data_IF_361236147269
#
_entry.id   IF_361236147269
#
_cell.length_a   1.000
_cell.length_b   1.000
_cell.length_c   1.000
_cell.angle_alpha   90.00
_cell.angle_beta   90.00
_cell.angle_gamma   90.00
#
_symmetry.space_group_name_H-M   'P 1'
#
loop_
_entity.id
_entity.type
_entity.pdbx_description
1 polymer ?
#
# COMPACT_ATOMS: atom_id res chain seq x y z
N UNK A 1 -6.93 12.46 4.24
CA UNK A 1 -6.99 11.18 4.61
C UNK A 1 -6.89 11.36 6.18
N UNK A 2 -7.43 10.01 7.08
CA UNK A 2 -7.28 9.79 8.28
C UNK A 2 -6.06 9.56 9.25
N UNK A 3 -5.64 9.86 10.23
CA UNK A 3 -4.77 8.75 10.77
C UNK A 3 -4.65 7.16 10.90
N UNK A 4 -5.88 6.56 11.05
CA UNK A 4 -5.83 5.19 10.15
C UNK A 4 -5.61 4.85 9.16
N UNK A 5 -6.07 5.53 8.12
CA UNK A 5 -5.90 5.31 6.77
C UNK A 5 -4.49 5.30 6.13
N UNK A 6 -3.31 6.58 7.07
CA UNK A 6 -2.10 6.73 6.91
C UNK A 6 -1.25 5.35 7.73
N UNK A 7 -1.94 5.61 8.97
CA UNK A 7 -1.34 4.12 9.25
C UNK A 7 -1.59 2.74 9.14
N UNK A 8 -2.80 2.37 8.13
CA UNK A 8 -3.07 1.49 7.11
C UNK A 8 -1.44 1.45 5.92
N UNK A 9 -1.84 2.54 5.44
CA UNK A 9 -0.93 2.41 4.18
C UNK A 9 0.46 1.70 4.61
N UNK A 10 0.95 2.54 5.63
CA UNK A 10 2.24 2.43 5.95
C UNK A 10 2.57 0.41 6.10
N UNK A 11 1.62 0.33 6.92
CA UNK A 11 1.55 -0.94 7.15
C UNK A 11 1.29 -1.78 5.99
N UNK A 12 0.59 -1.64 5.03
CA UNK A 12 0.59 -2.26 3.55
C UNK A 12 1.73 -2.44 2.83
N UNK A 13 2.32 -1.10 2.25
CA UNK A 13 3.72 -0.64 2.07
C UNK A 13 4.87 -1.33 2.68
N UNK A 14 4.65 -1.64 4.20
CA UNK A 14 5.71 -2.42 4.66
C UNK A 14 5.91 -3.97 4.57
N UNK A 15 4.19 -4.42 4.25
CA UNK A 15 4.45 -5.81 4.21
C UNK A 15 4.41 -5.91 2.53
N UNK A 16 4.29 -5.38 1.61
CA UNK A 16 5.10 -5.17 0.05
C UNK A 16 6.32 -5.32 0.17
N UNK A 17 6.67 -4.42 0.78
CA UNK A 17 8.66 -4.58 0.51
C UNK A 17 8.87 -5.81 1.17
N UNK A 18 8.40 -6.36 2.13
CA UNK A 18 9.05 -7.52 3.10
C UNK A 18 8.76 -8.73 2.11
N UNK A 19 7.79 -8.41 1.01
CA UNK A 19 7.43 -9.70 0.12
C UNK A 19 8.65 -9.43 -1.49
N UNK A 20 8.51 -8.49 -1.48
CA UNK A 20 9.62 -8.25 -2.40
C UNK A 20 10.46 -8.48 -2.39
N UNK A 21 11.05 -7.72 -1.04
CA UNK A 21 12.85 -8.64 -0.44
C UNK A 21 12.87 -9.95 -0.47
N UNK A 22 11.76 -10.49 -0.23
CA UNK A 22 12.26 -12.14 -0.56
C UNK A 22 11.59 -12.69 -1.52
N UNK A 23 11.37 -12.16 -2.85
CA UNK A 23 11.19 -12.58 -3.91
C UNK A 23 12.41 -13.69 -4.58
N UNK A 24 12.18 -14.88 -5.24
CA UNK A 24 13.48 -15.82 -5.25
C UNK A 24 12.89 -17.00 -4.73
N UNK A 25 14.24 -16.69 -4.13
CA UNK A 25 14.43 -18.27 -3.70
C UNK A 25 13.40 -18.75 -2.14
N UNK A 26 13.11 -17.57 -1.41
CA UNK A 26 12.08 -17.27 0.09
C UNK A 26 10.55 -16.99 -0.27
N UNK A 27 10.42 -17.33 -2.00
CA UNK A 27 9.17 -16.91 -2.76
C UNK A 27 8.02 -17.89 -1.56
N UNK A 28 6.75 -17.82 -1.41
CA UNK A 28 5.91 -18.72 -0.67
C UNK A 28 4.82 -18.48 -1.88
N UNK A 29 4.08 -19.56 -2.09
CA UNK A 29 2.49 -19.27 -2.97
C UNK A 29 1.70 -18.26 -2.64
N UNK A 30 1.80 -18.38 -0.78
CA UNK A 30 0.86 -17.13 -0.26
C UNK A 30 0.65 -16.09 -0.85
N UNK A 31 2.34 -15.53 -1.21
CA UNK A 31 2.55 -13.99 -1.49
C UNK A 31 2.00 -13.87 -2.70
N UNK A 32 1.62 -14.39 -3.70
CA UNK A 32 0.91 -13.75 -4.84
C UNK A 32 -0.29 -13.46 -4.57
N UNK A 33 -1.06 -13.93 -4.03
CA UNK A 33 -2.78 -13.60 -2.88
C UNK A 33 -2.46 -12.25 -2.28
N UNK A 34 -1.37 -12.52 -1.67
CA UNK A 34 -1.08 -11.49 -0.27
C UNK A 34 -0.94 -10.20 -1.01
N UNK A 35 0.19 -9.88 -2.51
CA UNK A 35 0.56 -8.66 -3.16
C UNK A 35 -0.67 -8.17 -3.82
N UNK A 36 -1.81 -9.36 -4.25
CA UNK A 36 -2.96 -8.97 -5.18
C UNK A 36 -3.61 -7.83 -4.55
N UNK A 37 -4.00 -8.27 -3.11
CA UNK A 37 -5.02 -7.79 -1.84
C UNK A 37 -4.24 -6.33 -1.56
N UNK A 38 -2.73 -6.74 -1.48
CA UNK A 38 -2.11 -5.31 -1.00
C UNK A 38 -2.06 -4.08 -2.32
N UNK A 39 -1.75 -4.22 -3.61
CA UNK A 39 -2.06 -3.55 -4.62
C UNK A 39 -3.11 -2.78 -4.71
N UNK A 40 -4.24 -3.74 -4.61
CA UNK A 40 -5.60 -3.42 -4.63
C UNK A 40 -6.13 -2.21 -3.35
N UNK A 41 -5.88 -2.70 -2.47
CA UNK A 41 -6.08 -1.65 -1.56
C UNK A 41 -5.49 -0.31 -0.94
N UNK A 42 -4.06 -0.47 -1.55
CA UNK A 42 -2.77 0.61 -1.92
C UNK A 42 -3.71 1.34 -3.23
N UNK A 43 -4.52 0.79 -3.96
CA UNK A 43 -4.85 1.86 -5.07
C UNK A 43 -5.74 2.97 -4.69
N UNK A 44 -6.95 2.12 -3.96
CA UNK A 44 -7.57 3.00 -3.25
C UNK A 44 -7.38 4.37 -1.90
N UNK A 45 -6.35 4.06 -1.65
CA UNK A 45 -5.76 4.68 -0.78
C UNK A 45 -4.94 5.59 -1.38
N UNK A 46 -4.40 5.53 -2.55
CA UNK A 46 -3.88 6.24 -3.53
C UNK A 46 -4.65 7.34 -3.74
N UNK A 47 -6.08 7.20 -4.45
CA UNK A 47 -7.27 7.94 -4.30
C UNK A 47 -7.21 9.41 -3.18
N UNK A 48 -7.38 8.48 -1.90
CA UNK A 48 -6.79 9.81 -0.85
C UNK A 48 -6.26 10.50 -0.40
N UNK A 49 -5.00 9.91 -0.84
CA UNK A 49 -3.58 10.38 -0.78
C UNK A 49 -3.88 12.05 -2.06
N UNK A 50 -4.00 11.50 -2.81
CA UNK A 50 -4.02 12.68 -4.03
C UNK A 50 -5.13 13.32 -4.24
N UNK A 51 -6.70 13.02 -3.48
CA UNK A 51 -7.69 14.53 -3.36
C UNK A 51 -6.60 14.82 -2.09
N UNK A 52 -6.14 14.48 -1.30
CA UNK A 52 -5.62 15.84 -0.23
C UNK A 52 -4.61 16.57 -0.63
N UNK A 53 -3.45 16.22 -1.61
CA UNK A 53 -2.44 16.73 -2.29
C UNK A 53 -3.22 17.88 -3.41
N UNK A 54 -4.01 17.83 -3.70
CA UNK A 54 -5.13 18.44 -4.91
C UNK A 54 -5.61 19.56 -3.95
N UNK A 55 -6.36 19.33 -2.78
CA UNK A 55 -6.61 20.23 -1.75
C UNK A 55 -5.55 20.99 -1.46
N UNK A 56 -4.46 20.78 -1.45
CA UNK A 56 -3.73 21.74 -0.72
C UNK A 56 -2.69 22.30 -1.68
N UNK A 57 -3.00 22.15 -2.76
CA UNK A 57 -2.33 22.59 -3.73
C UNK A 57 -3.14 24.20 -4.51
N UNK A 58 -4.35 23.81 -4.20
CA UNK A 58 -5.59 24.60 -4.51
C UNK A 58 -5.78 25.90 -3.32
N UNK A 59 -5.25 25.58 -2.40
CA UNK A 59 -4.98 26.88 -1.22
C UNK A 59 -3.47 27.13 -1.15
#
# INVERSE_FOLDING_TARGET
>A
MTDKEVSRYLKLVERRLYILNHSGIDWKPEYGPDLAIIDQELAELRKAVEAEHNRRKEC
#
